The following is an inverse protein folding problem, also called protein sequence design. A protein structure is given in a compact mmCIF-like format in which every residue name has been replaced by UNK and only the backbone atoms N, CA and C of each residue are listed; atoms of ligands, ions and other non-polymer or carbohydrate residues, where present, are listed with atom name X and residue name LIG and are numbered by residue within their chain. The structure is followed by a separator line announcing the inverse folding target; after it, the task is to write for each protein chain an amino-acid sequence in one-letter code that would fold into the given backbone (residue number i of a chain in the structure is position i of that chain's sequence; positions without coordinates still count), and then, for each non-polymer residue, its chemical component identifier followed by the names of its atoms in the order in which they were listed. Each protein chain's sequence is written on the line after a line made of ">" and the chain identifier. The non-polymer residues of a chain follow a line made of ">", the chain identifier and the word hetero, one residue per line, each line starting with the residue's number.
data_IF_155366438270
#
_entry.id   IF_155366438270
#
_cell.length_a   1.000
_cell.length_b   1.000
_cell.length_c   1.000
_cell.angle_alpha   90.00
_cell.angle_beta   90.00
_cell.angle_gamma   90.00
#
_symmetry.space_group_name_H-M   'P 1'
#
loop_
_entity.id
_entity.type
_entity.pdbx_description
1 polymer ?
#
# COMPACT_ATOMS: atom_id res chain seq x y z
N UNK A 1 -49.49 19.22 55.46
CA UNK A 1 -50.95 18.81 55.39
C UNK A 1 -50.83 17.58 54.43
N UNK A 2 -50.63 16.23 55.19
CA UNK A 2 -51.25 15.11 55.00
C UNK A 2 -50.52 14.54 54.03
N UNK A 3 -49.91 13.08 54.03
CA UNK A 3 -50.47 11.89 54.83
C UNK A 3 -51.29 11.01 53.52
N UNK A 4 -50.82 10.19 53.06
CA UNK A 4 -51.24 8.60 53.45
C UNK A 4 -50.17 7.46 52.61
N UNK A 5 -49.64 7.01 52.57
CA UNK A 5 -49.68 5.23 53.22
C UNK A 5 -50.19 4.81 52.29
N UNK A 6 -49.64 3.85 51.34
CA UNK A 6 -50.26 2.46 51.33
C UNK A 6 -49.18 1.53 50.74
N UNK A 7 -48.19 0.45 51.42
CA UNK A 7 -48.44 -0.70 51.28
C UNK A 7 -47.74 -1.18 50.36
N UNK A 8 -47.17 -2.26 50.26
CA UNK A 8 -46.35 -3.27 49.83
C UNK A 8 -47.75 -4.48 49.22
N UNK A 9 -47.70 -5.02 48.22
CA UNK A 9 -47.18 -6.93 48.43
C UNK A 9 -46.00 -7.56 48.28
N UNK A 10 -45.42 -8.00 48.98
CA UNK A 10 -44.62 -9.09 48.71
C UNK A 10 -44.94 -10.19 48.06
N UNK A 11 -44.49 -10.46 46.61
CA UNK A 11 -44.52 -11.33 46.21
C UNK A 11 -43.18 -12.41 46.25
N UNK A 12 -42.88 -13.59 46.96
CA UNK A 12 -42.32 -14.11 46.84
C UNK A 12 -42.03 -14.98 45.19
N UNK A 13 -40.99 -15.12 44.54
CA UNK A 13 -41.48 -16.01 43.87
C UNK A 13 -39.50 -16.79 43.81
N UNK A 14 -39.82 -17.99 43.66
CA UNK A 14 -38.67 -18.83 43.10
C UNK A 14 -37.75 -19.00 42.28
N UNK A 15 -36.61 -19.15 42.40
CA UNK A 15 -35.60 -19.87 41.18
C UNK A 15 -35.66 -20.34 40.71
N UNK A 16 -35.78 -20.00 39.27
CA UNK A 16 -35.61 -20.66 38.50
C UNK A 16 -34.24 -20.87 38.31
N UNK A 17 -33.11 -21.30 37.46
CA UNK A 17 -31.81 -21.81 37.55
C UNK A 17 -32.26 -22.14 36.36
N UNK A 18 -31.94 -21.24 35.12
CA UNK A 18 -31.81 -21.35 33.77
C UNK A 18 -30.20 -21.91 33.86
N UNK A 19 -29.55 -23.31 33.44
CA UNK A 19 -28.44 -23.40 33.01
C UNK A 19 -28.59 -23.06 31.77
N UNK A 20 -27.66 -21.92 31.01
CA UNK A 20 -27.27 -21.68 29.86
C UNK A 20 -25.96 -22.52 29.67
N UNK A 21 -26.09 -23.48 28.73
CA UNK A 21 -25.24 -24.16 28.07
C UNK A 21 -24.24 -23.17 26.95
N UNK A 22 -23.10 -22.69 28.12
CA UNK A 22 -22.13 -21.77 27.20
C UNK A 22 -21.07 -22.86 26.36
N UNK A 23 -21.82 -23.24 25.22
CA UNK A 23 -20.88 -23.57 23.54
C UNK A 23 -19.93 -22.57 23.44
N UNK A 24 -18.83 -23.47 23.70
CA UNK A 24 -17.46 -22.45 23.13
C UNK A 24 -17.57 -22.41 21.40
N UNK A 25 -17.85 -21.20 21.44
CA UNK A 25 -17.74 -20.89 19.71
C UNK A 25 -16.18 -21.38 19.60
N UNK A 26 -16.54 -21.76 18.35
CA UNK A 26 -14.59 -22.37 17.70
C UNK A 26 -14.21 -20.96 16.80
N UNK A 27 -14.13 -19.84 17.34
CA UNK A 27 -13.49 -19.17 16.72
C UNK A 27 -12.40 -19.11 15.40
N UNK A 28 -13.18 -19.72 14.41
CA UNK A 28 -12.56 -20.10 13.00
C UNK A 28 -11.39 -18.91 12.77
N UNK A 29 -10.03 -19.35 13.37
CA UNK A 29 -9.06 -18.09 12.82
C UNK A 29 -8.98 -18.32 11.37
N UNK A 30 -9.88 -17.50 10.90
CA UNK A 30 -9.68 -16.56 9.58
C UNK A 30 -8.24 -16.21 9.18
N UNK A 31 -7.51 -17.45 8.44
CA UNK A 31 -6.54 -16.94 7.82
C UNK A 31 -6.11 -15.77 7.60
N UNK A 32 -5.68 -14.44 8.08
CA UNK A 32 -5.27 -13.31 7.16
C UNK A 32 -4.76 -13.59 5.88
N UNK A 33 -4.80 -13.74 5.11
CA UNK A 33 -4.15 -13.59 3.61
C UNK A 33 -3.25 -12.27 3.66
N UNK A 34 -2.35 -12.66 3.70
CA UNK A 34 -0.79 -11.59 3.41
C UNK A 34 -1.65 -10.36 2.89
N UNK A 35 -1.13 -9.56 3.32
CA UNK A 35 -1.46 -8.35 2.92
C UNK A 35 -0.64 -7.92 1.19
N UNK A 36 -1.67 -7.68 -0.02
CA UNK A 36 -1.04 -7.60 -1.16
C UNK A 36 -0.31 -6.20 -1.40
N UNK A 37 1.06 -6.51 -2.04
CA UNK A 37 1.47 -5.27 -2.13
C UNK A 37 1.18 -4.91 -3.88
N UNK A 38 1.05 -3.27 -3.72
CA UNK A 38 0.34 -2.66 -4.50
C UNK A 38 1.14 -1.60 -4.87
N UNK A 39 1.69 -1.18 -5.71
CA UNK A 39 2.62 -0.17 -6.55
C UNK A 39 1.78 0.46 -7.94
N UNK A 40 1.71 1.45 -7.59
CA UNK A 40 1.74 2.66 -8.81
C UNK A 40 2.32 4.09 -9.01
N UNK A 41 2.45 4.10 -10.14
CA UNK A 41 3.32 5.49 -10.63
C UNK A 41 1.86 5.75 -11.68
N UNK A 42 2.34 7.28 -11.03
CA UNK A 42 1.01 8.08 -11.81
C UNK A 42 1.38 9.43 -12.43
N UNK A 43 1.70 9.72 -14.15
CA UNK A 43 2.01 10.85 -14.23
C UNK A 43 1.27 12.25 -13.81
N UNK A 44 1.50 12.64 -13.94
CA UNK A 44 0.47 14.55 -13.87
C UNK A 44 -0.03 14.95 -15.18
N UNK A 45 -1.01 15.12 -14.93
CA UNK A 45 -2.11 14.78 -16.13
C UNK A 45 -1.73 16.77 -16.47
N UNK A 46 -2.73 16.71 -17.95
CA UNK A 46 -2.34 17.84 -19.21
C UNK A 46 -3.93 18.51 -18.29
N UNK A 47 -3.77 19.97 -18.57
CA UNK A 47 -5.14 20.64 -18.87
C UNK A 47 -5.93 19.99 -19.46
N UNK A 48 -7.69 19.27 -19.29
CA UNK A 48 -8.23 19.00 -19.97
C UNK A 48 -8.13 17.25 -20.03
N UNK A 49 -7.53 16.26 -19.38
CA UNK A 49 -7.73 15.31 -18.91
C UNK A 49 -9.12 14.87 -18.33
N UNK A 50 -9.65 13.46 -18.34
CA UNK A 50 -11.05 13.84 -17.88
C UNK A 50 -10.81 12.67 -16.82
N UNK A 51 -9.95 11.82 -16.29
CA UNK A 51 -9.90 10.81 -15.47
C UNK A 51 -8.27 11.10 -14.91
N UNK A 52 -8.75 11.98 -13.68
CA UNK A 52 -7.88 12.75 -13.14
C UNK A 52 -8.00 12.74 -11.19
N UNK A 53 -7.05 12.66 -10.63
CA UNK A 53 -7.23 13.17 -9.42
C UNK A 53 -6.06 13.91 -8.78
N UNK A 54 -6.51 14.87 -7.77
CA UNK A 54 -5.95 15.93 -7.24
C UNK A 54 -5.15 14.95 -5.91
N UNK A 55 -3.73 15.69 -6.01
CA UNK A 55 -2.97 15.16 -5.04
C UNK A 55 -1.77 16.81 -4.45
N UNK A 56 -1.79 16.65 -3.29
CA UNK A 56 -0.84 17.87 -2.58
C UNK A 56 0.56 17.30 -3.08
N UNK A 57 2.10 17.63 -3.48
CA UNK A 57 3.27 17.31 -3.77
C UNK A 57 3.87 18.44 -3.31
N UNK A 58 4.76 18.76 -2.48
CA UNK A 58 5.69 19.74 -2.20
C UNK A 58 4.95 21.11 -1.75
N UNK A 59 3.39 20.44 -1.18
CA UNK A 59 3.07 22.21 -1.30
C UNK A 59 1.88 22.46 -2.15
N UNK A 60 2.20 21.95 -3.02
CA UNK A 60 1.18 22.49 -4.05
C UNK A 60 0.16 21.33 -4.75
N UNK A 61 -0.98 21.98 -5.01
CA UNK A 61 -1.88 21.14 -5.65
C UNK A 61 -1.50 20.62 -6.72
N UNK A 62 -1.18 19.35 -7.43
CA UNK A 62 -1.08 18.73 -8.57
C UNK A 62 -2.33 17.99 -9.07
N UNK A 63 -2.26 17.64 -10.53
CA UNK A 63 -3.19 17.18 -11.11
C UNK A 63 -2.72 15.43 -11.70
N UNK A 64 -3.16 14.63 -11.15
CA UNK A 64 -2.55 13.49 -11.87
C UNK A 64 -3.35 12.24 -12.61
N UNK A 65 -2.96 11.84 -13.54
CA UNK A 65 -4.07 10.40 -14.30
C UNK A 65 -4.55 9.49 -13.48
N UNK A 66 -5.45 9.06 -13.14
CA UNK A 66 -5.55 7.52 -13.03
C UNK A 66 -5.33 6.68 -12.77
N UNK A 67 -4.85 6.50 -14.46
CA UNK A 67 -4.51 5.69 -14.61
C UNK A 67 -3.39 4.83 -14.28
N UNK A 68 -2.61 4.25 -13.94
CA UNK A 68 -0.88 4.09 -13.83
C UNK A 68 -0.38 3.82 -14.89
N UNK A 69 1.00 4.33 -14.98
CA UNK A 69 1.66 4.46 -15.92
C UNK A 69 2.58 3.24 -16.09
N UNK A 70 2.92 2.93 -14.62
CA UNK A 70 3.47 1.88 -13.93
C UNK A 70 3.10 1.38 -12.81
N UNK A 71 3.02 -0.25 -13.00
CA UNK A 71 1.98 -0.93 -11.56
C UNK A 71 2.62 -2.37 -11.44
N UNK A 72 2.16 -2.46 -10.32
CA UNK A 72 3.07 -3.70 -9.69
C UNK A 72 3.61 -4.63 -9.96
N UNK A 73 2.39 -5.37 -11.41
CA UNK A 73 2.57 -5.76 -12.36
C UNK A 73 3.81 -5.95 -13.26
N UNK A 74 4.33 -4.48 -13.26
CA UNK A 74 5.27 -4.56 -14.10
C UNK A 74 6.68 -4.73 -14.02
N UNK A 75 7.25 -4.86 -12.65
CA UNK A 75 7.90 -4.64 -11.93
C UNK A 75 8.31 -6.13 -11.73
N UNK A 76 9.88 -6.45 -11.77
CA UNK A 76 10.19 -7.60 -12.02
C UNK A 76 11.11 -7.97 -10.74
N UNK A 77 11.80 -7.27 -10.10
CA UNK A 77 13.10 -6.92 -8.65
C UNK A 77 12.76 -5.73 -8.64
N UNK A 78 13.29 -5.48 -7.49
CA UNK A 78 13.36 -4.54 -6.52
C UNK A 78 14.93 -4.29 -5.57
N UNK A 79 15.24 -3.37 -4.96
CA UNK A 79 16.09 -2.78 -3.78
C UNK A 79 16.08 -1.95 -2.88
N UNK A 80 16.12 -2.29 -1.84
CA UNK A 80 16.06 -1.02 -0.85
C UNK A 80 17.31 -0.71 -0.26
N UNK A 81 17.44 0.60 -0.53
CA UNK A 81 18.87 1.13 0.61
C UNK A 81 18.29 1.93 1.67
N UNK A 82 19.36 2.66 2.41
CA UNK A 82 18.92 3.66 3.45
C UNK A 82 18.42 5.08 2.75
N UNK A 83 17.16 5.48 3.39
CA UNK A 83 17.12 7.43 3.24
C UNK A 83 17.91 7.86 3.91
N UNK A 84 18.42 9.05 3.13
CA UNK A 84 19.29 10.33 3.57
C UNK A 84 18.67 11.15 5.30
N UNK A 85 17.16 10.48 5.22
CA UNK A 85 16.43 10.85 6.81
C UNK A 85 17.17 9.96 7.79
N UNK A 86 17.73 8.90 7.57
CA UNK A 86 17.87 7.72 8.75
C UNK A 86 16.65 6.77 9.19
N UNK A 87 15.46 7.38 8.61
CA UNK A 87 14.18 6.79 9.53
C UNK A 87 13.47 6.32 8.51
N UNK A 88 13.61 6.20 7.29
CA UNK A 88 13.19 5.31 6.09
C UNK A 88 13.71 4.66 5.09
N UNK A 89 13.22 3.97 4.23
CA UNK A 89 13.82 4.00 2.84
C UNK A 89 14.02 4.08 2.19
N UNK A 90 14.58 4.41 0.60
CA UNK A 90 14.26 3.88 -0.69
C UNK A 90 13.93 3.17 -1.48
N UNK A 91 13.35 2.91 -2.12
CA UNK A 91 13.79 1.59 -3.01
C UNK A 91 13.68 1.88 -4.58
N UNK A 92 14.38 0.95 -5.16
CA UNK A 92 14.68 1.12 -6.52
C UNK A 92 13.61 -0.23 -7.31
N UNK A 93 13.20 0.08 -8.17
CA UNK A 93 12.29 -1.11 -9.11
C UNK A 93 12.73 -1.36 -9.96
N UNK A 94 13.17 -2.63 -10.79
CA UNK A 94 13.59 -2.91 -11.67
C UNK A 94 12.46 -3.40 -12.69
N UNK A 95 12.32 -2.90 -13.59
CA UNK A 95 10.69 -2.43 -15.04
C UNK A 95 10.73 -3.99 -15.59
N UNK A 96 10.27 -4.64 -16.07
CA UNK A 96 10.19 -5.80 -17.18
C UNK A 96 10.67 -5.05 -19.12
N UNK A 97 10.61 -5.82 -19.33
CA UNK A 97 10.78 -5.45 -20.82
C UNK A 97 9.88 -4.30 -21.06
N UNK A 98 8.66 -4.75 -21.67
CA UNK A 98 7.68 -3.67 -21.84
C UNK A 98 7.48 -2.71 -21.20
N UNK A 99 7.40 -2.52 -19.78
CA UNK A 99 7.36 -1.79 -18.92
C UNK A 99 8.64 -0.27 -19.12
N UNK A 100 9.72 -1.05 -19.30
CA UNK A 100 10.96 -0.19 -19.61
C UNK A 100 10.96 0.62 -20.90
N UNK A 101 10.40 0.03 -22.14
CA UNK A 101 9.78 0.48 -23.61
C UNK A 101 8.85 1.67 -22.52
N UNK A 102 8.07 1.85 -22.36
CA UNK A 102 6.73 2.55 -21.88
C UNK A 102 7.31 3.50 -21.44
N UNK A 103 7.88 3.44 -20.25
CA UNK A 103 8.70 4.13 -19.03
C UNK A 103 9.62 5.24 -19.67
N UNK A 104 10.54 4.85 -20.94
CA UNK A 104 11.37 5.45 -21.83
C UNK A 104 10.52 5.96 -22.49
N UNK A 105 9.66 5.59 -23.14
CA UNK A 105 8.26 6.50 -23.97
C UNK A 105 8.00 7.79 -23.35
N UNK A 106 7.36 7.43 -22.30
CA UNK A 106 6.69 8.23 -21.52
C UNK A 106 7.49 9.16 -20.80
N UNK A 107 9.08 9.20 -21.08
CA UNK A 107 9.87 10.16 -19.90
C UNK A 107 10.58 10.97 -20.98
N UNK A 108 10.52 10.36 -22.03
CA UNK A 108 10.59 11.04 -23.06
C UNK A 108 9.78 12.32 -23.80
N UNK A 109 8.61 11.80 -23.48
CA UNK A 109 7.16 13.01 -23.89
C UNK A 109 7.39 13.68 -23.20
N UNK A 110 7.29 13.70 -21.69
CA UNK A 110 6.79 14.23 -20.60
C UNK A 110 8.00 15.04 -19.60
N UNK A 111 8.79 14.96 -20.25
CA UNK A 111 10.16 16.08 -19.53
C UNK A 111 9.97 17.22 -18.58
N UNK A 112 9.98 17.42 -17.49
CA UNK A 112 9.84 18.44 -16.44
C UNK A 112 8.34 18.29 -16.13
N UNK A 113 7.60 16.92 -15.61
CA UNK A 113 6.25 16.59 -15.01
C UNK A 113 6.87 15.87 -14.01
N UNK A 114 5.64 15.70 -13.07
CA UNK A 114 5.90 14.70 -11.89
C UNK A 114 5.41 13.66 -12.56
N UNK A 115 6.10 12.41 -11.39
CA UNK A 115 5.86 11.14 -11.82
C UNK A 115 5.26 11.21 -9.93
N UNK A 116 4.30 10.66 -9.88
CA UNK A 116 3.58 9.95 -8.76
C UNK A 116 3.90 8.97 -8.07
N UNK A 117 4.46 8.46 -6.93
CA UNK A 117 4.92 7.22 -6.45
C UNK A 117 3.66 6.76 -5.41
N UNK A 118 2.85 5.74 -5.72
CA UNK A 118 1.91 5.23 -4.90
C UNK A 118 2.21 3.94 -4.25
N UNK A 119 2.24 3.74 -3.02
CA UNK A 119 2.49 1.89 -2.07
C UNK A 119 1.61 2.04 -1.20
N UNK A 120 0.48 0.96 -1.96
CA UNK A 120 -0.57 0.63 -0.91
C UNK A 120 -1.65 1.61 -0.40
N UNK A 121 -2.02 2.54 -1.89
CA UNK A 121 -2.53 3.80 -1.14
C UNK A 121 -2.26 4.74 -0.96
N UNK A 122 -0.38 5.08 -0.52
CA UNK A 122 -0.44 6.19 0.21
C UNK A 122 0.56 6.92 -1.00
N UNK A 123 0.32 7.65 -1.00
CA UNK A 123 1.62 8.92 -2.10
C UNK A 123 3.40 8.27 -1.37
N UNK A 124 4.25 8.27 -1.87
CA UNK A 124 4.95 8.23 -0.85
C UNK A 124 6.45 9.05 -1.61
N UNK A 125 6.74 9.31 -3.18
CA UNK A 125 7.10 10.22 -3.50
C UNK A 125 6.45 10.84 -4.88
N UNK A 126 7.08 12.24 -5.09
CA UNK A 126 7.04 12.44 -6.31
C UNK A 126 7.97 13.37 -7.67
N UNK A 127 8.25 12.38 -8.28
CA UNK A 127 9.60 12.49 -9.20
C UNK A 127 9.53 13.56 -10.33
N UNK A 128 10.37 14.58 -10.39
CA UNK A 128 10.22 15.22 -11.70
C UNK A 128 10.82 14.53 -12.63
N UNK A 129 10.37 14.22 -14.11
CA UNK A 129 10.95 14.22 -15.16
C UNK A 129 11.81 14.51 -15.81
N UNK A 130 13.18 14.70 -15.53
CA UNK A 130 14.15 15.56 -16.10
C UNK A 130 15.09 14.86 -17.09
N UNK A 131 15.04 13.63 -17.70
CA UNK A 131 15.50 13.10 -18.57
C UNK A 131 14.83 11.54 -18.85
N UNK A 132 15.03 11.21 -20.66
CA UNK A 132 14.61 9.79 -20.43
C UNK A 132 15.16 8.80 -19.64
N UNK A 133 14.46 8.21 -19.09
CA UNK A 133 14.72 6.66 -18.77
C UNK A 133 14.73 5.40 -19.64
N UNK A 134 16.41 5.04 -19.54
CA UNK A 134 16.53 3.71 -20.34
C UNK A 134 16.79 2.56 -19.84
N UNK A 135 17.33 2.50 -19.06
CA UNK A 135 17.73 1.70 -18.04
C UNK A 135 16.80 1.12 -17.39
N UNK A 136 15.28 0.97 -17.48
CA UNK A 136 14.12 0.05 -17.03
C UNK A 136 13.77 0.63 -15.52
N UNK A 137 14.87 1.39 -14.57
CA UNK A 137 14.86 1.16 -13.29
C UNK A 137 14.09 2.75 -12.85
N UNK A 138 13.17 2.45 -11.30
CA UNK A 138 12.24 3.29 -11.33
C UNK A 138 12.72 3.69 -9.85
N UNK A 139 12.71 4.76 -9.10
CA UNK A 139 13.05 4.90 -7.76
C UNK A 139 12.39 5.53 -7.08
N UNK A 140 11.82 5.16 -5.98
CA UNK A 140 11.60 6.07 -4.52
C UNK A 140 11.99 6.29 -3.78
N UNK A 141 12.90 7.70 -3.49
CA UNK A 141 13.67 8.40 -2.54
C UNK A 141 14.07 8.16 -1.18
N UNK A 142 12.94 8.33 -0.89
CA UNK A 142 12.07 8.04 0.36
C UNK A 142 10.74 7.88 1.29
N UNK A 143 10.74 7.57 2.52
CA UNK A 143 9.27 7.42 2.69
C UNK A 143 8.76 6.13 3.07
N UNK A 144 9.60 4.83 2.54
CA UNK A 144 9.11 3.89 2.58
C UNK A 144 9.64 3.23 4.05
N UNK A 145 8.51 2.51 4.47
CA UNK A 145 9.16 1.90 6.12
C UNK A 145 9.54 0.46 5.92
N UNK A 146 9.84 0.18 7.02
CA UNK A 146 10.37 -1.50 6.89
C UNK A 146 9.74 -2.35 6.60
N UNK A 147 8.67 -2.12 7.12
CA UNK A 147 7.60 -2.81 6.98
C UNK A 147 6.93 -3.64 5.25
N UNK A 148 6.64 -2.27 4.72
CA UNK A 148 7.01 -1.81 3.13
C UNK A 148 8.31 -2.47 2.30
N UNK A 149 9.00 -2.36 2.70
CA UNK A 149 10.05 -3.41 2.12
C UNK A 149 10.42 -4.63 2.17
N UNK A 150 9.70 -5.23 3.88
CA UNK A 150 9.61 -7.08 4.27
C UNK A 150 8.36 -7.35 3.46
N UNK A 151 7.80 -6.39 3.07
CA UNK A 151 6.36 -6.98 2.46
C UNK A 151 6.65 -6.95 0.27
N UNK A 152 7.34 -5.93 0.31
CA UNK A 152 8.17 -5.76 -0.84
C UNK A 152 8.60 -7.32 -1.04
N UNK A 153 9.72 -7.55 -0.71
CA UNK A 153 10.11 -8.59 -0.39
C UNK A 153 9.91 -9.57 -0.12
N UNK A 154 8.97 -10.17 0.18
CA UNK A 154 7.52 -10.99 0.10
C UNK A 154 7.07 -11.30 -1.26
N UNK A 155 6.89 -10.34 -1.90
CA UNK A 155 6.27 -10.52 -3.30
C UNK A 155 7.57 -10.78 -4.44
N UNK A 156 8.57 -10.07 -4.64
CA UNK A 156 9.65 -9.50 -5.34
C UNK A 156 11.13 -10.28 -4.88
N UNK A 157 11.44 -10.87 -5.87
CA UNK A 157 12.80 -10.65 -5.83
C UNK A 157 13.85 -9.77 -5.54
N UNK A 158 15.18 -9.70 -5.24
CA UNK A 158 15.92 -8.60 -5.36
C UNK A 158 16.49 -8.78 -6.75
N UNK A 159 16.92 -7.05 -7.23
CA UNK A 159 17.81 -7.47 -7.74
C UNK A 159 18.97 -7.99 -8.09
N UNK A 160 19.10 -9.04 -9.15
CA UNK A 160 20.49 -9.80 -9.07
C UNK A 160 20.03 -11.02 -8.03
N UNK A 161 19.08 -11.39 -7.51
CA UNK A 161 18.56 -12.81 -6.75
C UNK A 161 18.09 -13.74 -7.99
N UNK A 162 18.07 -14.87 -8.02
CA UNK A 162 17.91 -15.76 -8.40
C UNK A 162 16.33 -15.84 -8.59
N UNK A 163 15.19 -15.99 -9.07
CA UNK A 163 13.85 -15.87 -9.41
C UNK A 163 13.13 -17.48 -8.43
N UNK A 164 14.20 -18.26 -8.78
CA UNK A 164 14.18 -19.98 -8.30
C UNK A 164 14.78 -19.95 -6.49
N UNK A 165 15.67 -19.27 -6.29
CA UNK A 165 15.83 -19.14 -5.18
C UNK A 165 15.16 -18.37 -4.11
N UNK A 166 14.48 -17.39 -4.58
CA UNK A 166 13.50 -16.28 -3.71
C UNK A 166 12.75 -17.08 -3.57
N UNK A 167 11.84 -17.79 -4.33
CA UNK A 167 10.80 -18.65 -4.49
C UNK A 167 11.28 -19.74 -3.04
N UNK A 168 12.37 -20.25 -3.22
CA UNK A 168 12.56 -21.20 -2.20
C UNK A 168 12.85 -20.63 -0.32
N UNK A 169 13.07 -19.43 -0.24
CA UNK A 169 13.55 -18.52 0.48
C UNK A 169 12.14 -18.52 1.27
N UNK A 170 11.22 -17.53 0.54
CA UNK A 170 9.62 -17.02 1.08
C UNK A 170 8.84 -18.17 1.33
N UNK A 171 9.02 -19.65 1.01
CA UNK A 171 8.29 -20.56 1.00
C UNK A 171 9.14 -20.86 2.47
N UNK A 172 10.12 -20.68 3.13
CA UNK A 172 10.50 -21.40 4.79
C UNK A 172 10.55 -20.46 5.17
N UNK A 173 9.27 -18.97 5.31
CA UNK A 173 8.77 -18.02 6.19
C UNK A 173 7.79 -18.30 6.50
#
# INVERSE_FOLDING_TARGET
>A
RELLCNSMPRYSFLAIFAATLLLPGLAGAAGKKAPDLKLSFHLQAEPGDRRVFKQLTAGKEAIFQKAAAISTKDIVAFRSFPSDDNNSYGVVFQLDKTATNRLRTLSTAHQGKLLLAVVNGQVRDAVVIDKPVNDGLIVIWKWISLAEVKLTDQHLPRIGEDPRAWKKRIKKK
#
